data_IF_551840365704
#
_entry.id   IF_551840365704
#
_cell.length_a   1.000
_cell.length_b   1.000
_cell.length_c   1.000
_cell.angle_alpha   90.00
_cell.angle_beta   90.00
_cell.angle_gamma   90.00
#
_symmetry.space_group_name_H-M   'P 1'
#
loop_
_entity.id
_entity.type
_entity.pdbx_description
1 polymer ?
#
# COMPACT_ATOMS: atom_id res chain seq x y z
N UNK A 1 42.49 -12.58 28.38
CA UNK A 1 42.14 -12.42 26.75
C UNK A 1 40.91 -12.63 26.34
N UNK A 2 39.28 -11.65 26.93
CA UNK A 2 38.29 -12.16 27.02
C UNK A 2 37.43 -11.32 25.40
N UNK A 3 37.30 -11.96 24.55
CA UNK A 3 36.07 -11.71 23.53
C UNK A 3 34.35 -11.03 24.01
N UNK A 4 34.01 -9.89 23.82
CA UNK A 4 32.59 -10.03 23.40
C UNK A 4 32.51 -9.89 21.90
N UNK A 5 32.30 -10.44 20.99
CA UNK A 5 31.05 -10.35 19.73
C UNK A 5 29.55 -9.23 20.27
N UNK A 6 29.44 -7.89 20.13
CA UNK A 6 28.29 -7.53 19.36
C UNK A 6 27.87 -6.91 18.07
N UNK A 7 27.54 -7.90 17.36
CA UNK A 7 26.91 -6.98 16.02
C UNK A 7 26.03 -6.14 16.31
N UNK A 8 26.30 -4.65 16.24
CA UNK A 8 25.57 -3.24 16.28
C UNK A 8 25.04 -3.33 14.96
N UNK A 9 23.83 -4.24 14.48
CA UNK A 9 23.78 -3.72 12.98
C UNK A 9 21.43 -3.45 13.84
N UNK A 10 21.43 -2.40 14.26
CA UNK A 10 20.48 -1.86 14.51
C UNK A 10 19.61 -1.50 12.98
N UNK A 11 19.36 -2.27 12.03
CA UNK A 11 18.60 -2.56 11.03
C UNK A 11 17.33 -2.76 11.52
N UNK A 12 16.78 -2.39 12.60
CA UNK A 12 15.07 -2.93 13.50
C UNK A 12 13.90 -2.43 12.38
N UNK A 13 13.35 -3.57 12.17
CA UNK A 13 12.76 -3.34 11.17
C UNK A 13 11.31 -2.57 11.01
N UNK A 14 11.73 -1.54 11.80
CA UNK A 14 11.26 0.14 11.79
C UNK A 14 11.51 0.91 10.43
N UNK A 15 12.41 0.83 9.95
CA UNK A 15 13.13 1.21 8.76
C UNK A 15 12.41 0.30 7.59
N UNK A 16 12.89 -1.02 7.61
CA UNK A 16 12.24 -1.64 6.56
C UNK A 16 11.03 -1.62 5.66
N UNK A 17 10.33 -1.55 6.49
CA UNK A 17 8.71 -0.90 6.30
C UNK A 17 8.45 0.06 5.46
N UNK A 18 8.88 1.15 5.90
CA UNK A 18 9.48 2.49 4.80
C UNK A 18 9.91 2.18 3.45
N UNK A 19 11.01 1.11 3.53
CA UNK A 19 11.26 0.95 2.22
C UNK A 19 10.03 0.38 1.39
N UNK A 20 9.65 -0.86 2.30
CA UNK A 20 8.45 -1.69 1.19
C UNK A 20 6.95 -0.16 1.01
N UNK A 21 7.14 0.43 2.01
CA UNK A 21 5.86 1.51 1.72
C UNK A 21 6.45 2.66 0.56
N UNK A 22 7.48 2.49 0.34
CA UNK A 22 8.16 3.89 -0.72
C UNK A 22 8.52 2.78 -2.27
N UNK A 23 8.58 1.32 -2.15
CA UNK A 23 8.71 0.60 -3.06
C UNK A 23 6.93 0.41 -4.00
N UNK A 24 6.04 0.15 -2.90
CA UNK A 24 4.45 0.05 -3.29
C UNK A 24 4.16 1.49 -3.87
N UNK A 25 4.14 2.74 -3.05
CA UNK A 25 3.96 4.59 -3.97
C UNK A 25 4.54 4.40 -5.21
N UNK A 26 6.14 3.81 -5.38
CA UNK A 26 6.87 4.02 -6.96
C UNK A 26 5.91 2.93 -7.69
N UNK A 27 5.64 1.92 -7.22
CA UNK A 27 4.40 0.97 -8.07
C UNK A 27 3.03 1.90 -8.58
N UNK A 28 2.30 2.17 -7.66
CA UNK A 28 0.81 3.07 -7.52
C UNK A 28 1.56 3.82 -8.83
N UNK A 29 2.64 5.13 -8.70
CA UNK A 29 2.76 5.68 -9.46
C UNK A 29 3.08 5.31 -11.23
N UNK A 30 4.10 4.51 -10.80
CA UNK A 30 4.30 3.65 -12.56
C UNK A 30 2.75 3.24 -13.17
N UNK A 31 1.72 3.33 -12.75
CA UNK A 31 0.78 2.61 -13.27
C UNK A 31 -0.26 3.84 -12.78
N UNK A 32 0.50 5.48 -12.99
CA UNK A 32 -0.27 6.76 -13.14
C UNK A 32 -1.23 6.87 -12.11
N UNK A 33 -1.47 6.53 -10.81
CA UNK A 33 -1.72 7.19 -9.54
C UNK A 33 -0.63 7.75 -8.97
N UNK A 34 -1.65 9.09 -8.70
CA UNK A 34 -0.34 9.94 -8.56
C UNK A 34 -0.84 10.37 -6.85
N UNK A 35 0.30 10.01 -6.26
CA UNK A 35 -0.07 10.50 -4.16
C UNK A 35 0.18 11.72 -4.41
N UNK A 36 -0.92 12.66 -3.75
CA UNK A 36 -1.19 13.48 -3.35
C UNK A 36 -1.11 14.13 -1.90
N UNK A 37 -1.08 12.62 -0.89
CA UNK A 37 -0.85 13.03 0.41
C UNK A 37 -0.15 12.00 1.36
N UNK A 38 0.27 12.27 1.80
CA UNK A 38 1.52 11.27 2.36
C UNK A 38 2.13 11.15 3.60
N UNK A 39 1.69 10.28 4.90
CA UNK A 39 1.68 10.20 6.08
C UNK A 39 2.30 8.84 6.39
N UNK A 40 3.89 9.13 6.70
CA UNK A 40 4.96 8.24 7.21
C UNK A 40 4.46 8.36 8.87
N UNK A 41 3.91 7.34 9.51
CA UNK A 41 3.81 6.57 10.56
C UNK A 41 5.23 6.21 11.55
N UNK A 42 4.99 5.40 12.45
CA UNK A 42 5.82 4.56 13.13
C UNK A 42 5.72 3.36 12.71
N UNK A 43 4.34 2.91 13.22
CA UNK A 43 4.08 1.74 12.87
C UNK A 43 2.65 1.49 11.63
N UNK A 44 2.02 2.84 11.38
CA UNK A 44 0.94 3.38 10.47
C UNK A 44 1.26 4.17 9.19
N UNK A 45 0.88 3.71 8.03
CA UNK A 45 1.20 4.73 6.38
C UNK A 45 -0.15 5.04 6.10
N UNK A 46 0.45 5.85 5.66
CA UNK A 46 -1.21 6.36 4.68
C UNK A 46 -0.62 7.03 3.59
N UNK A 47 -1.04 7.26 2.10
CA UNK A 47 -1.18 7.67 1.25
C UNK A 47 -2.23 7.74 0.23
N UNK A 48 -2.38 8.86 0.05
CA UNK A 48 -3.62 9.05 -0.95
C UNK A 48 -3.49 8.98 -2.57
N UNK A 49 -4.12 9.01 -3.39
CA UNK A 49 -3.56 8.79 -4.84
C UNK A 49 -4.62 9.24 -5.46
N UNK A 50 -4.63 10.15 -6.47
CA UNK A 50 -6.02 10.24 -7.53
C UNK A 50 -5.27 9.87 -8.76
N UNK A 51 -6.27 9.86 -9.97
CA UNK A 51 -5.39 9.25 -11.72
C UNK A 51 -6.86 9.76 -12.13
N UNK A 52 -6.66 10.82 -13.08
CA UNK A 52 -7.87 11.46 -13.57
C UNK A 52 -9.11 10.39 -14.31
N UNK A 53 -8.31 9.75 -15.07
CA UNK A 53 -8.82 8.83 -16.14
C UNK A 53 -9.33 7.35 -15.31
N UNK A 54 -9.44 7.38 -14.10
CA UNK A 54 -9.84 6.47 -13.33
C UNK A 54 -11.26 6.25 -13.11
N UNK A 55 -12.26 5.50 -12.92
CA UNK A 55 -13.41 5.28 -12.65
C UNK A 55 -13.48 5.82 -11.22
N UNK A 56 -12.60 5.48 -10.84
CA UNK A 56 -12.32 5.72 -8.99
C UNK A 56 -12.04 7.35 -8.78
N UNK A 57 -12.53 8.16 -7.66
CA UNK A 57 -12.08 9.31 -7.39
C UNK A 57 -11.02 9.37 -6.86
N UNK A 58 -10.47 8.38 -5.89
CA UNK A 58 -9.34 8.09 -5.60
C UNK A 58 -8.99 6.41 -5.08
N UNK A 59 -7.76 6.24 -4.97
CA UNK A 59 -7.41 5.13 -3.81
C UNK A 59 -6.24 5.66 -2.48
N UNK A 60 -6.92 5.08 -1.50
CA UNK A 60 -6.21 5.09 -0.23
C UNK A 60 -4.96 4.05 -0.09
N UNK A 61 -4.35 4.05 0.53
CA UNK A 61 -3.37 2.80 0.60
C UNK A 61 -3.00 3.11 2.15
N UNK A 62 -3.33 2.29 2.92
CA UNK A 62 -3.49 2.50 4.90
C UNK A 62 -3.01 0.79 4.87
N UNK A 63 -1.45 1.47 5.90
CA UNK A 63 -0.61 0.15 5.66
C UNK A 63 -0.39 0.17 7.45
N UNK A 64 -0.38 -0.89 7.87
CA UNK A 64 -0.33 -1.52 9.38
C UNK A 64 0.64 -2.66 9.67
N UNK A 65 1.86 -1.86 10.46
CA UNK A 65 2.99 -2.91 10.96
C UNK A 65 3.09 -3.44 12.22
N UNK A 66 3.17 -4.96 11.97
CA UNK A 66 3.06 -5.39 12.87
C UNK A 66 4.33 -6.84 13.11
N UNK A 67 5.02 -6.36 13.68
CA UNK A 67 5.96 -7.43 13.80
C UNK A 67 6.88 -6.78 12.53
N UNK A 68 7.19 -8.11 11.88
CA UNK A 68 7.71 -8.82 10.52
C UNK A 68 6.58 -8.30 9.63
N UNK A 69 5.28 -8.29 9.53
CA UNK A 69 4.52 -8.51 8.44
C UNK A 69 3.87 -7.13 8.67
N UNK A 70 3.52 -6.52 7.36
CA UNK A 70 2.39 -5.30 6.64
C UNK A 70 1.38 -5.44 6.13
N UNK A 71 0.44 -5.31 6.95
CA UNK A 71 -1.00 -5.38 6.39
C UNK A 71 -1.43 -4.38 5.20
N UNK A 72 -1.99 -4.11 4.37
CA UNK A 72 -2.33 -3.09 3.91
C UNK A 72 -3.64 -3.12 2.93
N UNK A 73 -4.33 -2.15 3.64
CA UNK A 73 -6.02 -2.34 2.91
C UNK A 73 -5.55 -0.69 1.82
N UNK A 74 -6.23 -1.28 0.46
CA UNK A 74 -6.37 -0.36 -0.93
C UNK A 74 -8.05 -0.10 -0.41
N UNK A 75 -8.25 1.36 -0.22
CA UNK A 75 -9.62 1.74 -0.25
C UNK A 75 -9.50 2.33 -1.25
N UNK A 76 -10.67 1.79 -2.95
CA UNK A 76 -10.71 2.15 -3.84
C UNK A 76 -12.55 2.94 -3.65
N UNK A 77 -12.12 4.41 -3.82
CA UNK A 77 -13.65 5.20 -3.59
C UNK A 77 -13.99 5.83 -5.11
N UNK A 78 -15.45 5.64 -5.16
CA UNK A 78 -16.13 5.71 -6.33
C UNK A 78 -16.60 6.98 -6.08
N UNK A 79 -17.16 7.49 -6.73
CA UNK A 79 -18.03 9.21 -6.91
C UNK A 79 -19.39 8.51 -6.18
N UNK A 80 -20.17 9.40 -5.02
CA UNK A 80 -21.17 9.60 -5.15
C UNK A 80 -21.81 9.86 -5.88
N UNK A 81 -23.22 8.80 -6.12
CA UNK A 81 -23.97 8.85 -7.04
C UNK A 81 -25.50 9.00 -6.50
N UNK A 82 -26.14 8.61 -5.26
CA UNK A 82 -26.99 9.06 -4.56
C UNK A 82 -26.99 9.29 -3.12
N UNK A 83 -28.50 9.65 -2.73
CA UNK A 83 -28.79 9.86 -0.99
C UNK A 83 -28.04 8.84 -0.14
N UNK A 84 -28.30 7.91 -0.49
CA UNK A 84 -27.81 6.63 0.34
C UNK A 84 -26.43 6.67 0.39
N UNK A 85 -25.94 6.53 -0.90
CA UNK A 85 -24.15 6.62 -0.77
C UNK A 85 -23.53 7.58 0.22
N UNK A 86 -24.41 8.95 0.64
CA UNK A 86 -23.69 9.94 1.79
C UNK A 86 -24.07 9.08 2.94
N UNK A 87 -24.97 8.31 3.32
CA UNK A 87 -25.56 7.56 4.52
C UNK A 87 -24.98 6.23 4.81
N UNK A 88 -24.32 5.62 3.63
CA UNK A 88 -23.68 4.31 3.74
C UNK A 88 -22.30 4.25 3.27
N UNK A 89 -21.39 4.05 3.16
CA UNK A 89 -20.30 4.38 2.45
C UNK A 89 -20.14 3.03 1.60
N UNK A 90 -20.83 2.80 0.84
CA UNK A 90 -21.32 2.02 -0.42
C UNK A 90 -20.24 2.09 -1.22
N UNK A 91 -19.64 3.67 -1.58
CA UNK A 91 -18.97 3.58 -2.21
C UNK A 91 -17.41 3.76 -2.01
N UNK A 92 -17.23 2.74 -1.32
CA UNK A 92 -15.69 2.10 -0.76
C UNK A 92 -15.74 0.89 -1.34
N UNK A 93 -14.56 0.73 -1.95
CA UNK A 93 -14.30 -1.17 -1.99
C UNK A 93 -12.63 -1.30 -1.34
N UNK A 94 -12.56 -1.93 -0.61
CA UNK A 94 -10.97 -2.55 0.31
C UNK A 94 -10.86 -3.75 -0.75
N UNK A 95 -9.31 -3.70 -0.77
CA UNK A 95 -8.74 -5.07 -1.23
C UNK A 95 -7.78 -4.66 -0.10
N UNK A 96 -7.36 -5.73 0.45
CA UNK A 96 -6.61 -6.22 1.56
C UNK A 96 -5.24 -7.20 0.63
N UNK A 97 -3.90 -6.64 1.23
CA UNK A 97 -2.80 -7.65 0.78
C UNK A 97 -1.77 -7.55 2.64
N UNK A 98 -1.21 -9.03 2.39
CA UNK A 98 -0.30 -9.08 3.61
C UNK A 98 1.05 -9.63 2.81
N UNK A 99 2.16 -8.46 3.48
CA UNK A 99 3.41 -8.72 2.99
C UNK A 99 4.26 -8.68 4.41
N UNK A 100 5.49 -9.89 4.47
CA UNK A 100 6.25 -10.12 4.96
C UNK A 100 7.20 -9.49 4.63
N UNK A 101 7.54 -8.09 5.88
CA UNK A 101 9.10 -7.59 5.13
C UNK A 101 10.27 -7.92 5.28
N UNK A 102 10.70 -9.05 5.20
CA UNK A 102 11.79 -9.79 5.30
C UNK A 102 11.70 -10.67 4.04
N UNK A 103 10.92 -10.63 3.25
CA UNK A 103 10.20 -11.46 1.84
C UNK A 103 11.02 -10.57 0.58
N UNK A 104 10.30 -9.08 1.03
CA UNK A 104 10.23 -8.22 0.23
C UNK A 104 11.62 -6.53 0.40
N UNK A 105 12.12 -6.42 1.30
CA UNK A 105 13.28 -5.90 1.87
C UNK A 105 14.27 -6.74 2.73
N UNK A 106 15.72 -7.12 1.92
CA UNK A 106 16.92 -7.42 2.46
C UNK A 106 17.38 -6.82 3.78
N UNK A 107 18.10 -7.19 4.60
CA UNK A 107 18.99 -6.42 5.58
C UNK A 107 19.89 -5.29 5.10
N UNK A 108 20.29 -4.81 4.27
CA UNK A 108 20.55 -3.72 2.99
C UNK A 108 19.72 -3.33 2.70
N UNK A 109 18.76 -2.85 2.83
CA UNK A 109 17.80 -2.17 2.53
C UNK A 109 17.32 -2.50 1.02
N UNK A 110 17.42 -3.35 0.30
CA UNK A 110 16.80 -3.70 -1.21
C UNK A 110 15.88 -4.31 -1.04
N UNK A 111 15.25 -4.09 -2.55
CA UNK A 111 13.99 -4.45 -2.67
C UNK A 111 14.12 -5.94 -3.39
N UNK A 112 13.45 -6.68 -2.73
CA UNK A 112 13.46 -8.58 -3.34
C UNK A 112 11.88 -8.68 -4.04
N UNK A 113 11.98 -9.82 -4.96
CA UNK A 113 10.69 -10.20 -5.38
C UNK A 113 9.76 -8.89 -5.59
N UNK A 114 10.40 -7.78 -6.42
CA UNK A 114 9.78 -6.98 -7.25
C UNK A 114 8.34 -7.10 -8.05
N UNK A 115 9.14 -8.41 -9.02
CA UNK A 115 7.83 -8.67 -9.77
C UNK A 115 6.59 -9.36 -8.80
N UNK A 116 6.31 -10.09 -7.91
CA UNK A 116 5.84 -10.26 -7.04
C UNK A 116 4.96 -9.04 -6.60
N UNK A 117 6.05 -8.37 -6.33
CA UNK A 117 5.28 -7.23 -5.54
C UNK A 117 4.41 -6.20 -6.88
N UNK A 118 5.39 -6.17 -7.89
CA UNK A 118 4.02 -5.34 -9.56
C UNK A 118 2.70 -6.29 -8.89
N UNK A 119 2.74 -7.44 -9.57
CA UNK A 119 1.72 -8.39 -9.63
C UNK A 119 0.93 -8.08 -8.71
N UNK A 120 1.09 -7.67 -7.26
CA UNK A 120 0.19 -7.74 -6.17
C UNK A 120 -0.34 -6.16 -6.48
N UNK A 121 0.27 -5.05 -6.70
CA UNK A 121 -0.23 -3.81 -6.87
C UNK A 121 -0.71 -3.94 -8.49
N UNK A 122 -0.90 -4.16 -9.50
CA UNK A 122 -1.62 -4.63 -10.51
C UNK A 122 -2.95 -4.94 -10.06
N UNK A 123 -2.83 -6.45 -9.88
CA UNK A 123 -4.23 -7.31 -9.17
C UNK A 123 -5.30 -6.37 -8.19
N UNK A 124 -4.13 -5.53 -7.39
CA UNK A 124 -5.32 -4.45 -6.37
C UNK A 124 -5.59 -3.20 -7.38
N UNK A 125 -5.15 -2.84 -8.34
CA UNK A 125 -5.44 -1.75 -9.03
C UNK A 125 -6.73 -2.00 -9.78
N UNK A 126 -6.51 -3.61 -10.03
CA UNK A 126 -7.76 -3.71 -11.35
C UNK A 126 -8.77 -4.40 -10.80
N UNK A 127 -8.84 -4.93 -9.57
CA UNK A 127 -10.00 -5.03 -8.81
C UNK A 127 -10.80 -3.83 -8.02
N UNK A 128 -9.92 -3.21 -8.36
CA UNK A 128 -10.77 -1.67 -7.68
C UNK A 128 -11.69 -1.48 -8.85
N UNK A 129 -10.93 -1.15 -9.93
CA UNK A 129 -11.26 -0.46 -11.34
C UNK A 129 -12.74 -0.88 -12.16
N UNK A 130 -12.47 -2.70 -11.69
CA UNK A 130 -13.72 -3.55 -12.21
C UNK A 130 -14.58 -3.39 -11.74
N UNK A 131 -14.46 -3.01 -10.08
CA UNK A 131 -15.52 -2.92 -9.16
C UNK A 131 -16.30 -1.53 -9.30
N UNK A 132 -15.69 -0.49 -9.76
CA UNK A 132 -16.23 0.65 -9.99
C UNK A 132 -16.74 0.52 -11.12
N UNK A 133 -16.68 -0.14 -12.38
CA UNK A 133 -17.41 -0.11 -13.38
C UNK A 133 -18.18 -0.92 -13.60
N UNK A 134 -18.73 -2.14 -12.50
CA UNK A 134 -19.65 -3.12 -12.41
C UNK A 134 -20.72 -2.53 -11.58
N UNK A 135 -20.86 -0.93 -11.43
CA UNK A 135 -21.71 -0.45 -10.58
C UNK A 135 -22.31 0.45 -11.67
N UNK A 136 -21.72 0.43 -12.96
CA UNK A 136 -22.35 1.88 -13.91
C UNK A 136 -23.48 1.48 -14.87
N UNK A 137 -23.14 -0.36 -14.84
CA UNK A 137 -24.01 -1.12 -15.61
C UNK A 137 -25.37 -1.49 -14.75
#
# INVERSE_FOLDING_TARGET
MSNPNTKTGTGGSSSKDKYLVVALHQLMEEYGWRGIEKHFGFVKHHIIYVKPDSPLDKIELKANVLGNHMDVDFFGVTPKKGLLDRVFDFNVRVVRKSFEISKYVSDDMKILNEQSLRNNVVIVIKQLEEAAEKKEQ
#
